data_IF_313913612918
#
_entry.id   IF_313913612918
#
_cell.length_a   1.000
_cell.length_b   1.000
_cell.length_c   1.000
_cell.angle_alpha   90.00
_cell.angle_beta   90.00
_cell.angle_gamma   90.00
#
_symmetry.space_group_name_H-M   'P 1'
#
loop_
_entity.id
_entity.type
_entity.pdbx_description
1 polymer ?
#
# COMPACT_ATOMS: atom_id res chain seq x y z
N UNK A 1 60.93 -48.77 22.14
CA UNK A 1 60.29 -47.81 21.39
C UNK A 1 58.76 -47.77 21.51
N UNK A 2 58.44 -46.51 22.22
CA UNK A 2 56.54 -46.63 22.45
C UNK A 2 56.51 -45.13 22.05
N UNK A 3 55.97 -45.34 20.97
CA UNK A 3 55.33 -44.20 19.87
C UNK A 3 54.35 -43.28 20.56
N UNK A 4 54.08 -42.82 21.07
CA UNK A 4 53.17 -41.45 21.69
C UNK A 4 52.17 -40.86 20.54
N UNK A 5 50.95 -41.09 20.67
CA UNK A 5 50.15 -40.80 19.33
C UNK A 5 49.81 -39.04 20.33
N UNK A 6 50.03 -38.03 20.36
CA UNK A 6 49.23 -37.04 20.42
C UNK A 6 47.57 -36.72 19.97
N UNK A 7 47.29 -36.81 20.72
CA UNK A 7 45.52 -36.57 20.41
C UNK A 7 45.52 -34.71 20.52
N UNK A 8 45.47 -33.89 19.35
CA UNK A 8 45.20 -32.57 19.28
C UNK A 8 43.59 -32.46 19.57
N UNK A 9 43.96 -31.77 20.42
CA UNK A 9 42.07 -30.87 20.66
C UNK A 9 41.75 -29.96 19.65
N UNK A 10 41.26 -30.36 18.62
CA UNK A 10 40.99 -29.00 17.86
C UNK A 10 39.60 -28.55 18.75
N UNK A 11 39.68 -27.27 19.06
CA UNK A 11 39.10 -25.98 19.96
C UNK A 11 38.23 -26.04 18.73
N UNK A 12 36.81 -25.98 18.85
CA UNK A 12 36.24 -25.46 17.94
C UNK A 12 35.37 -24.55 18.80
N UNK A 13 35.56 -23.17 18.45
CA UNK A 13 34.75 -22.14 18.88
C UNK A 13 33.58 -21.75 18.50
N UNK A 14 32.67 -22.33 19.38
CA UNK A 14 31.43 -21.49 19.17
C UNK A 14 30.89 -20.38 18.96
N UNK A 15 30.89 -19.91 17.76
CA UNK A 15 30.38 -18.26 17.37
C UNK A 15 29.45 -18.43 18.04
N UNK A 16 28.51 -17.59 18.88
CA UNK A 16 26.72 -17.37 19.05
C UNK A 16 26.67 -16.66 18.30
N UNK A 17 25.45 -16.39 17.08
CA UNK A 17 24.86 -15.63 16.67
C UNK A 17 24.54 -14.05 17.26
N UNK A 18 25.17 -13.51 16.67
CA UNK A 18 24.94 -12.09 16.84
C UNK A 18 23.65 -12.19 16.59
N UNK A 19 23.26 -11.37 18.15
CA UNK A 19 22.37 -11.05 18.45
C UNK A 19 21.17 -9.87 17.70
N UNK A 20 20.06 -10.68 17.10
CA UNK A 20 19.09 -9.68 16.06
C UNK A 20 18.96 -8.44 16.86
N UNK A 21 19.77 -7.12 16.09
CA UNK A 21 19.46 -5.92 16.65
C UNK A 21 17.93 -5.81 16.40
N UNK A 22 17.59 -5.00 17.86
CA UNK A 22 16.26 -4.08 17.37
C UNK A 22 16.11 -3.51 16.09
N UNK A 23 15.28 -3.11 15.34
CA UNK A 23 15.40 -2.69 14.02
C UNK A 23 14.18 -1.33 14.59
N UNK A 24 14.65 -0.56 15.26
CA UNK A 24 14.27 1.03 15.46
C UNK A 24 12.95 1.28 14.37
N UNK A 25 12.40 1.84 14.09
CA UNK A 25 11.76 2.49 13.01
C UNK A 25 12.91 3.41 12.48
N UNK A 26 12.84 3.33 11.04
CA UNK A 26 13.90 4.28 10.42
C UNK A 26 13.47 5.97 10.66
N UNK A 27 14.44 7.12 11.66
CA UNK A 27 14.07 7.86 12.39
C UNK A 27 14.42 8.63 11.07
N UNK A 28 13.21 8.47 9.88
CA UNK A 28 12.73 9.49 9.17
C UNK A 28 11.30 10.35 9.33
N UNK A 29 10.87 11.21 10.32
CA UNK A 29 9.93 11.55 10.64
C UNK A 29 9.71 12.73 9.82
N UNK A 30 8.88 12.03 8.63
CA UNK A 30 8.81 13.34 7.72
C UNK A 30 7.78 14.06 8.11
N UNK A 31 7.95 15.49 8.69
CA UNK A 31 7.88 16.53 9.26
C UNK A 31 5.93 16.91 8.59
N UNK A 32 5.22 16.23 9.17
CA UNK A 32 3.52 16.83 8.16
C UNK A 32 2.91 16.00 7.53
N UNK A 33 3.21 14.44 8.10
CA UNK A 33 2.55 13.15 7.44
C UNK A 33 1.96 12.39 8.49
N UNK A 34 0.81 12.44 8.41
CA UNK A 34 -0.15 10.99 8.73
C UNK A 34 -0.42 10.24 7.88
N UNK A 35 -0.95 9.13 8.37
CA UNK A 35 -1.20 7.75 7.63
C UNK A 35 -2.79 7.48 7.98
N UNK A 36 -3.73 7.31 6.95
CA UNK A 36 -5.17 6.91 6.58
C UNK A 36 -4.84 5.21 6.31
N UNK A 37 -5.78 4.91 7.41
CA UNK A 37 -5.86 3.24 7.48
C UNK A 37 -7.13 2.66 7.70
N UNK A 38 -7.60 1.99 6.82
CA UNK A 38 -9.05 0.84 6.98
C UNK A 38 -9.04 -0.36 7.00
N UNK A 39 -9.82 -0.39 8.18
CA UNK A 39 -9.71 -2.33 8.51
C UNK A 39 -11.34 -2.67 8.44
N UNK A 40 -10.94 -4.02 8.27
CA UNK A 40 -12.79 -4.69 8.10
C UNK A 40 -13.38 -4.77 6.72
N UNK A 41 -12.37 -4.33 5.77
CA UNK A 41 -12.94 -4.60 4.58
C UNK A 41 -12.09 -5.43 3.80
N UNK A 42 -12.99 -5.66 2.57
CA UNK A 42 -13.38 -4.85 1.86
C UNK A 42 -15.25 -5.25 1.76
N UNK A 43 -16.08 -3.45 1.61
CA UNK A 43 -17.04 -3.85 1.48
C UNK A 43 -17.47 -3.50 -0.14
N UNK A 44 -18.48 -4.19 -0.58
CA UNK A 44 -18.79 -4.30 -2.03
C UNK A 44 -18.78 -2.78 -2.58
N UNK A 45 -20.03 -2.42 -1.76
CA UNK A 45 -20.20 -0.95 -2.16
C UNK A 45 -19.33 0.11 -1.54
N UNK A 46 -18.78 0.69 -0.85
CA UNK A 46 -18.39 1.55 0.15
C UNK A 46 -16.92 1.62 -0.30
N UNK A 47 -16.35 0.48 -0.41
CA UNK A 47 -14.47 0.36 -0.46
C UNK A 47 -14.58 1.28 -2.10
N UNK A 48 -15.37 0.80 -3.07
CA UNK A 48 -15.13 1.39 -4.30
C UNK A 48 -15.48 3.16 -4.05
N UNK A 49 -16.12 3.68 -3.58
CA UNK A 49 -17.10 5.12 -3.49
C UNK A 49 -15.80 5.44 -2.46
N UNK A 50 -15.07 5.03 -1.35
CA UNK A 50 -14.33 5.26 -0.77
C UNK A 50 -12.59 5.56 -1.33
N UNK A 51 -12.08 4.33 -2.76
CA UNK A 51 -11.05 4.72 -3.08
C UNK A 51 -11.49 5.94 -4.57
N UNK A 52 -12.91 5.70 -5.05
CA UNK A 52 -13.26 7.22 -5.79
C UNK A 52 -12.95 8.52 -4.74
N UNK A 53 -13.19 8.54 -3.82
CA UNK A 53 -12.86 9.48 -2.84
C UNK A 53 -11.90 10.36 -2.60
N UNK A 54 -10.57 9.09 -1.99
CA UNK A 54 -9.42 9.11 -2.19
C UNK A 54 -8.57 9.77 -3.23
N UNK A 55 -8.92 9.57 -4.65
CA UNK A 55 -8.52 10.10 -5.88
C UNK A 55 -9.09 11.54 -5.85
N UNK A 56 -10.23 11.78 -5.76
CA UNK A 56 -10.36 12.98 -5.47
C UNK A 56 -9.60 14.12 -4.83
N UNK A 57 -9.50 13.66 -4.10
CA UNK A 57 -8.70 14.05 -2.65
C UNK A 57 -7.27 14.24 -3.10
N UNK A 58 -6.80 12.83 -3.99
CA UNK A 58 -5.39 12.67 -4.54
C UNK A 58 -4.58 12.29 -3.53
N UNK A 59 -4.93 11.66 -2.71
CA UNK A 59 -4.63 11.11 -1.41
C UNK A 59 -4.67 9.26 -1.48
N UNK A 60 -3.58 8.58 -0.94
CA UNK A 60 -3.48 7.58 -0.52
C UNK A 60 -3.41 6.80 1.00
N UNK A 61 -3.62 5.91 1.01
CA UNK A 61 -4.20 4.99 1.96
C UNK A 61 -3.65 3.56 2.27
N UNK A 62 -3.55 3.16 3.62
CA UNK A 62 -3.39 1.43 3.59
C UNK A 62 -4.60 0.78 4.03
N UNK A 63 -5.24 -0.15 3.26
CA UNK A 63 -5.97 -1.56 3.89
C UNK A 63 -5.93 -2.71 4.09
N UNK A 64 -6.51 -3.01 5.56
CA UNK A 64 -6.11 -4.43 6.51
C UNK A 64 -7.83 -4.79 5.81
N UNK A 65 -7.74 -5.21 4.63
CA UNK A 65 -8.69 -6.33 4.70
C UNK A 65 -8.69 -7.76 5.18
N UNK A 66 -9.99 -8.41 5.88
CA UNK A 66 -10.07 -9.66 6.50
C UNK A 66 -10.51 -10.58 5.55
N UNK A 67 -9.70 -11.64 5.29
CA UNK A 67 -9.60 -12.60 4.61
C UNK A 67 -11.24 -13.34 4.20
N UNK A 68 -11.68 -13.38 5.03
CA UNK A 68 -13.29 -14.13 4.73
C UNK A 68 -14.12 -12.92 3.72
N UNK A 69 -13.71 -11.71 3.90
CA UNK A 69 -14.26 -10.65 2.96
C UNK A 69 -14.16 -10.95 1.78
N UNK A 70 -12.80 -10.98 1.68
CA UNK A 70 -12.27 -11.30 0.18
C UNK A 70 -13.11 -12.28 -0.77
N UNK A 71 -12.69 -13.28 -0.09
CA UNK A 71 -13.32 -14.44 -0.69
C UNK A 71 -15.21 -14.95 -0.24
N UNK A 72 -16.66 -14.07 -0.83
CA UNK A 72 -16.20 -14.38 -2.59
C UNK A 72 -16.37 -12.99 -3.40
N UNK A 73 -16.02 -11.75 -3.09
CA UNK A 73 -16.68 -10.37 -3.21
C UNK A 73 -15.43 -9.74 -4.25
N UNK A 74 -14.01 -9.97 -3.90
CA UNK A 74 -13.09 -9.34 -4.22
C UNK A 74 -12.43 -10.10 -4.92
N UNK A 75 -11.85 -10.25 -6.32
CA UNK A 75 -11.09 -10.75 -6.99
C UNK A 75 -9.64 -10.11 -7.77
N UNK A 76 -8.72 -10.62 -8.30
CA UNK A 76 -7.74 -10.19 -8.85
C UNK A 76 -7.82 -8.51 -9.07
N UNK A 77 -8.84 -8.51 -10.26
CA UNK A 77 -9.00 -7.14 -10.68
C UNK A 77 -9.21 -5.69 -9.59
N UNK A 78 -10.00 -5.96 -8.67
CA UNK A 78 -10.59 -5.20 -7.65
C UNK A 78 -9.56 -4.76 -6.81
N UNK A 79 -8.73 -6.05 -6.29
CA UNK A 79 -7.13 -6.25 -5.57
C UNK A 79 -5.98 -4.86 -6.29
N UNK A 80 -5.99 -5.50 -7.44
CA UNK A 80 -5.10 -4.71 -8.55
C UNK A 80 -5.52 -3.39 -8.72
N UNK A 81 -6.69 -2.87 -8.79
CA UNK A 81 -7.97 -1.48 -9.12
C UNK A 81 -7.07 -0.66 -7.54
N UNK A 82 -7.08 -1.22 -6.41
CA UNK A 82 -6.77 -0.54 -5.13
C UNK A 82 -5.38 -0.46 -5.35
N UNK A 83 -4.40 -1.28 -5.88
CA UNK A 83 -2.99 -1.46 -5.46
C UNK A 83 -2.67 -0.45 -6.79
N UNK A 84 -2.72 -0.17 -8.20
CA UNK A 84 -3.38 0.56 -8.88
C UNK A 84 -3.14 1.90 -8.37
N UNK A 85 -4.08 2.53 -7.98
CA UNK A 85 -4.39 3.90 -7.31
C UNK A 85 -3.49 4.06 -6.16
N UNK A 86 -2.30 3.21 -6.10
CA UNK A 86 -1.38 3.66 -4.75
C UNK A 86 -1.35 3.62 -3.69
N UNK A 87 -2.47 2.73 -3.37
CA UNK A 87 -3.17 2.12 -1.98
C UNK A 87 -2.06 1.00 -1.60
N UNK A 88 -1.22 1.09 -0.32
CA UNK A 88 -0.99 -0.52 0.62
C UNK A 88 -1.92 -1.19 0.87
N UNK A 89 -2.24 -2.30 1.02
CA UNK A 89 -2.79 -3.37 1.27
C UNK A 89 -1.37 -4.06 2.64
N UNK A 90 -2.55 -4.72 3.48
CA UNK A 90 -2.12 -5.52 4.92
C UNK A 90 -3.09 -6.51 5.00
N UNK A 91 -2.64 -7.62 6.15
CA UNK A 91 -3.09 -8.84 6.36
C UNK A 91 -3.91 -8.09 8.16
N UNK A 92 -5.37 -8.37 7.60
CA UNK A 92 -6.30 -8.47 9.18
C UNK A 92 -6.90 -9.45 9.50
N UNK A 93 -5.96 -10.29 9.65
CA UNK A 93 -6.64 -12.29 9.82
C UNK A 93 -7.41 -12.63 8.82
N UNK A 94 -7.89 -13.96 9.03
CA UNK A 94 -9.13 -14.09 7.90
C UNK A 94 -10.05 -14.19 8.61
N UNK A 95 -10.75 -14.63 9.88
CA UNK A 95 -12.04 -14.46 10.68
C UNK A 95 -12.04 -13.55 11.55
N UNK A 96 -11.28 -12.33 11.95
CA UNK A 96 -11.03 -11.26 12.59
C UNK A 96 -11.36 -11.95 14.58
N UNK A 97 -10.77 -12.57 14.54
CA UNK A 97 -10.87 -13.47 15.84
C UNK A 97 -9.95 -12.42 17.10
N UNK A 98 -10.66 -12.76 18.30
CA UNK A 98 -9.11 -12.33 19.14
C UNK A 98 -7.84 -13.28 19.31
N UNK A 99 -6.93 -12.76 18.67
CA UNK A 99 -5.72 -13.70 18.88
C UNK A 99 -5.05 -14.40 19.87
N UNK A 100 -5.11 -13.05 21.20
CA UNK A 100 -4.45 -13.38 21.96
C UNK A 100 -5.22 -14.63 22.72
N UNK A 101 -6.05 -15.15 22.39
CA UNK A 101 -7.18 -15.96 23.19
C UNK A 101 -6.90 -17.45 22.46
N UNK A 102 -6.51 -17.52 21.56
CA UNK A 102 -6.01 -18.46 20.98
C UNK A 102 -4.74 -19.64 21.21
N UNK A 103 -4.38 -20.32 20.38
CA UNK A 103 -3.26 -21.09 20.60
C UNK A 103 -2.32 -20.60 19.81
N UNK A 104 -0.78 -20.53 19.64
CA UNK A 104 -0.07 -19.61 18.24
C UNK A 104 -0.15 -20.86 17.08
N UNK A 105 -0.15 -22.08 17.23
CA UNK A 105 -0.42 -22.43 15.41
C UNK A 105 -1.72 -22.14 15.23
N UNK A 106 -2.69 -21.41 15.55
CA UNK A 106 -4.45 -21.28 15.08
C UNK A 106 -4.26 -19.84 14.25
N UNK A 107 -3.25 -18.75 15.20
CA UNK A 107 -2.94 -18.10 14.65
C UNK A 107 -2.12 -17.64 13.73
N UNK A 108 -1.09 -18.16 13.92
CA UNK A 108 0.33 -18.47 12.46
C UNK A 108 -1.23 -19.21 11.04
N UNK A 109 -1.79 -20.53 11.32
CA UNK A 109 -2.92 -20.34 10.33
C UNK A 109 -3.93 -19.51 9.77
N UNK A 110 -4.59 -18.61 10.55
CA UNK A 110 -5.18 -17.76 10.79
C UNK A 110 -4.88 -16.80 9.68
N UNK A 111 -3.63 -16.28 9.66
CA UNK A 111 -2.43 -15.46 9.10
C UNK A 111 -2.30 -15.68 8.23
N UNK A 112 -1.51 -17.13 7.88
CA UNK A 112 -1.24 -17.54 6.56
C UNK A 112 -2.10 -17.84 5.63
N UNK A 113 -3.62 -18.09 6.15
CA UNK A 113 -4.70 -18.17 5.17
C UNK A 113 -4.91 -16.78 4.21
N UNK A 114 -4.87 -15.93 4.98
CA UNK A 114 -5.26 -14.47 4.79
C UNK A 114 -4.06 -14.34 3.88
N UNK A 115 -2.62 -14.37 4.21
CA UNK A 115 -1.15 -13.83 3.06
C UNK A 115 -1.48 -14.67 2.08
N UNK A 116 -2.20 -16.18 2.11
CA UNK A 116 -2.22 -16.50 1.09
C UNK A 116 -2.91 -16.52 0.06
N UNK A 117 -4.50 -16.38 0.57
CA UNK A 117 -5.50 -15.18 -0.51
C UNK A 117 -5.30 -14.25 -0.96
N UNK A 118 -4.46 -13.26 0.12
CA UNK A 118 -3.93 -11.97 -0.30
C UNK A 118 -2.81 -12.04 -1.54
N UNK A 119 -1.94 -12.70 -1.73
CA UNK A 119 -1.13 -13.26 -2.88
C UNK A 119 -1.62 -13.66 -3.98
N UNK A 120 -2.90 -15.09 -4.16
CA UNK A 120 -3.48 -14.95 -5.04
C UNK A 120 -4.03 -13.71 -6.00
N UNK A 121 -4.66 -12.35 -5.02
CA UNK A 121 -4.84 -11.39 -6.38
C UNK A 121 -4.14 -10.40 -5.99
N UNK A 122 -2.95 -10.18 -5.10
CA UNK A 122 -2.25 -9.12 -5.11
C UNK A 122 -0.26 -9.42 -5.98
N UNK A 123 -0.43 -10.64 -5.75
CA UNK A 123 1.13 -11.45 -6.60
C UNK A 123 1.85 -11.13 -5.74
N UNK A 124 1.80 -11.12 -4.61
CA UNK A 124 2.82 -11.16 -3.17
C UNK A 124 1.67 -11.08 -1.64
N UNK A 125 3.47 -11.72 -1.05
CA UNK A 125 2.20 -11.71 0.38
C UNK A 125 2.73 -11.06 1.13
N UNK A 126 1.60 -10.20 1.79
CA UNK A 126 1.27 -9.21 2.50
C UNK A 126 2.46 -8.79 3.49
N UNK A 127 3.63 -7.34 3.84
CA UNK A 127 5.06 -7.56 4.31
C UNK A 127 4.56 -6.97 5.78
N UNK A 128 2.76 -6.73 5.88
CA UNK A 128 2.58 -6.01 7.31
C UNK A 128 0.94 -6.57 7.47
N UNK A 129 0.94 -6.43 8.68
CA UNK A 129 0.01 -6.76 9.58
C UNK A 129 -1.06 -6.34 10.23
N UNK A 130 -2.18 -6.03 11.03
CA UNK A 130 -2.59 -5.65 11.84
C UNK A 130 -3.71 -6.46 12.61
N UNK A 131 -3.60 -6.43 14.33
CA UNK A 131 -3.97 -7.40 14.77
C UNK A 131 -5.90 -6.93 15.13
N UNK A 132 -6.77 -7.63 14.95
CA UNK A 132 -7.91 -7.85 14.76
C UNK A 132 -8.46 -6.81 16.49
N UNK A 133 -9.25 -5.79 16.68
CA UNK A 133 -9.35 -5.30 17.92
C UNK A 133 -8.42 -4.60 18.56
N UNK A 134 -6.92 -4.70 17.42
CA UNK A 134 -5.52 -4.13 18.47
C UNK A 134 -5.13 -5.40 19.50
N UNK A 135 -5.72 -6.75 19.01
CA UNK A 135 -5.41 -7.22 20.46
C UNK A 135 -4.11 -8.14 20.36
N UNK A 136 -3.05 -7.90 20.40
CA UNK A 136 -1.80 -8.24 20.79
C UNK A 136 -0.71 -8.42 21.98
N UNK A 137 -0.21 -9.54 21.42
CA UNK A 137 0.94 -9.65 23.04
C UNK A 137 1.94 -10.56 21.84
N UNK A 138 3.51 -10.61 23.23
CA UNK A 138 4.46 -11.24 22.52
C UNK A 138 4.09 -12.60 21.14
N UNK A 139 3.40 -13.21 21.69
CA UNK A 139 3.19 -14.61 21.11
C UNK A 139 2.33 -14.22 19.95
N UNK A 140 1.46 -12.89 19.48
CA UNK A 140 1.16 -12.93 18.25
C UNK A 140 2.23 -12.26 17.34
N UNK A 141 2.89 -10.99 17.87
CA UNK A 141 3.76 -10.34 17.75
C UNK A 141 5.19 -11.51 16.71
N UNK A 142 5.57 -11.97 17.58
CA UNK A 142 6.59 -13.24 17.35
C UNK A 142 5.79 -14.25 15.86
N UNK A 143 4.49 -14.77 15.97
CA UNK A 143 3.80 -15.20 15.15
C UNK A 143 3.53 -14.79 13.72
N UNK A 144 3.62 -13.64 13.80
CA UNK A 144 3.17 -12.36 12.81
C UNK A 144 4.73 -12.30 12.45
N UNK A 145 5.96 -12.17 12.71
CA UNK A 145 7.48 -11.96 12.61
C UNK A 145 7.94 -13.41 12.00
N UNK A 146 7.50 -14.35 12.39
CA UNK A 146 7.71 -15.42 11.61
C UNK A 146 6.79 -16.16 10.14
N UNK A 147 6.07 -14.81 9.66
CA UNK A 147 5.28 -14.91 8.41
C UNK A 147 5.91 -13.92 7.77
N UNK A 148 6.93 -13.31 8.24
CA UNK A 148 7.59 -11.79 7.67
C UNK A 148 6.31 -10.89 7.78
N UNK A 149 5.71 -10.75 8.42
CA UNK A 149 5.08 -9.36 8.72
C UNK A 149 5.40 -8.84 9.86
N UNK A 150 5.05 -7.15 9.52
CA UNK A 150 5.17 -6.23 10.50
C UNK A 150 3.96 -5.93 11.12
N UNK A 151 4.04 -5.95 12.65
CA UNK A 151 2.46 -5.53 12.84
C UNK A 151 2.36 -3.75 12.82
N UNK A 152 1.34 -3.48 12.21
CA UNK A 152 1.41 -1.72 12.25
C UNK A 152 -0.22 -1.44 13.38
N UNK A 153 0.12 -0.81 14.07
CA UNK A 153 -1.04 -0.53 15.04
C UNK A 153 -1.62 1.17 14.67
N UNK A 154 -2.07 1.53 15.59
CA UNK A 154 -2.71 3.01 15.23
C UNK A 154 -2.21 3.80 16.50
N UNK A 155 -2.56 5.71 16.63
CA UNK A 155 -2.11 6.35 17.24
C UNK A 155 -3.09 7.36 17.56
N UNK A 156 -4.39 7.32 16.63
CA UNK A 156 -5.12 8.00 16.51
C UNK A 156 -6.82 6.93 16.27
N UNK A 157 -7.66 6.77 17.22
CA UNK A 157 -9.05 6.43 17.11
C UNK A 157 -10.22 7.05 17.48
N UNK A 158 -10.84 7.65 16.51
CA UNK A 158 -11.99 8.43 16.50
C UNK A 158 -13.28 7.34 17.10
N UNK A 159 -13.09 6.00 17.04
CA UNK A 159 -14.29 4.88 17.03
C UNK A 159 -15.01 4.91 16.57
N UNK A 160 -15.15 5.49 15.59
CA UNK A 160 -16.39 5.94 14.49
C UNK A 160 -17.05 4.73 13.88
N UNK A 161 -16.71 3.28 14.52
CA UNK A 161 -17.50 2.34 14.06
C UNK A 161 -18.55 1.95 15.16
N UNK A 162 -18.57 3.32 16.64
CA UNK A 162 -19.62 3.59 17.48
C UNK A 162 -20.50 4.47 16.61
N UNK A 163 -20.23 4.71 15.92
CA UNK A 163 -21.12 6.19 14.74
C UNK A 163 -21.37 7.37 15.98
N UNK A 164 -20.21 8.10 16.10
CA UNK A 164 -20.41 9.14 17.17
C UNK A 164 -20.74 10.48 16.09
N UNK A 165 -20.94 11.47 15.78
CA UNK A 165 -21.17 12.90 15.46
C UNK A 165 -20.04 13.15 14.38
N UNK A 166 -19.91 12.97 13.49
CA UNK A 166 -19.02 13.78 12.74
C UNK A 166 -17.89 14.49 13.05
N UNK A 167 -18.12 15.80 13.64
CA UNK A 167 -17.80 16.84 13.91
C UNK A 167 -17.13 16.81 15.12
N UNK A 168 -17.54 15.71 16.23
CA UNK A 168 -16.48 15.02 17.08
C UNK A 168 -15.29 14.34 16.53
N UNK A 169 -15.58 13.67 15.63
CA UNK A 169 -14.56 12.89 15.08
C UNK A 169 -13.43 14.05 14.49
N UNK A 170 -13.93 15.01 13.44
CA UNK A 170 -13.15 15.56 12.85
C UNK A 170 -12.13 16.42 13.95
N UNK A 171 -13.07 16.64 14.96
CA UNK A 171 -12.27 17.24 16.07
C UNK A 171 -11.34 16.74 16.84
N UNK A 172 -11.55 15.65 17.44
CA UNK A 172 -10.60 14.23 18.37
C UNK A 172 -9.43 14.55 17.28
N UNK A 173 -9.52 14.23 15.67
CA UNK A 173 -8.50 13.68 14.77
C UNK A 173 -7.55 14.77 14.77
N UNK A 174 -8.44 16.24 14.80
CA UNK A 174 -6.97 17.47 14.40
C UNK A 174 -6.53 17.70 15.93
N UNK A 175 -6.78 17.15 16.81
CA UNK A 175 -6.32 17.58 17.98
C UNK A 175 -5.23 16.08 17.99
N UNK A 176 -5.67 15.01 17.97
CA UNK A 176 -4.70 13.62 17.97
C UNK A 176 -3.54 13.90 16.63
N UNK A 177 -3.39 14.72 15.74
CA UNK A 177 -2.30 14.81 14.59
C UNK A 177 -1.66 15.17 15.29
N UNK A 178 -0.46 14.25 14.59
CA UNK A 178 0.74 14.63 14.62
C UNK A 178 1.49 14.12 13.84
N UNK A 179 2.88 14.25 13.68
CA UNK A 179 4.16 13.52 12.62
C UNK A 179 3.99 11.95 12.72
N UNK A 180 3.58 11.36 11.64
CA UNK A 180 3.76 9.93 11.73
C UNK A 180 2.42 9.33 12.30
N UNK A 181 1.15 9.97 12.82
CA UNK A 181 -0.01 9.81 13.42
C UNK A 181 -0.54 8.81 12.14
N UNK A 182 -0.92 7.48 12.78
CA UNK A 182 -1.75 6.47 12.00
C UNK A 182 -3.19 6.34 12.29
N UNK A 183 -4.18 6.61 11.48
CA UNK A 183 -5.40 6.97 11.82
C UNK A 183 -5.95 6.02 11.63
N UNK A 184 -6.98 5.14 12.43
CA UNK A 184 -7.66 4.28 11.94
C UNK A 184 -9.48 4.25 11.97
N UNK A 185 -9.98 3.50 10.50
CA UNK A 185 -11.15 3.87 10.10
C UNK A 185 -11.46 2.86 9.39
N UNK A 186 -12.53 2.31 9.27
CA UNK A 186 -13.18 1.02 8.66
C UNK A 186 -13.74 1.36 7.36
N UNK A 187 -13.72 0.65 6.34
CA UNK A 187 -13.88 0.84 4.60
C UNK A 187 -15.57 -0.16 4.70
N UNK A 188 -15.95 -0.31 5.66
CA UNK A 188 -17.11 -0.63 5.47
C UNK A 188 -18.42 -0.09 6.18
N UNK A 189 -17.48 1.06 6.70
CA UNK A 189 -18.63 1.97 7.25
C UNK A 189 -19.04 3.48 6.45
N UNK A 190 -20.15 3.06 6.09
CA UNK A 190 -20.59 4.84 5.38
C UNK A 190 -19.61 6.50 6.06
N UNK A 191 -20.00 6.21 7.36
CA UNK A 191 -19.32 7.49 8.08
C UNK A 191 -18.04 7.54 7.58
N UNK A 192 -17.07 6.63 7.40
CA UNK A 192 -15.88 7.25 7.20
C UNK A 192 -15.63 7.96 5.74
N UNK A 193 -16.65 7.81 5.10
CA UNK A 193 -16.97 8.67 3.70
C UNK A 193 -16.96 9.94 3.80
N UNK A 194 -18.11 10.13 4.61
CA UNK A 194 -17.69 11.68 6.12
C UNK A 194 -16.88 12.19 6.32
N UNK A 195 -16.03 10.99 7.35
CA UNK A 195 -14.71 11.63 7.91
C UNK A 195 -13.58 12.16 7.10
N UNK A 196 -13.76 11.15 5.87
CA UNK A 196 -12.58 11.58 4.86
C UNK A 196 -12.77 12.71 4.38
N UNK A 197 -14.33 12.89 3.42
CA UNK A 197 -14.39 14.43 2.81
C UNK A 197 -14.18 15.58 3.61
N UNK A 198 -14.46 15.74 4.97
CA UNK A 198 -14.01 16.58 5.45
C UNK A 198 -12.50 16.78 6.18
N UNK A 199 -11.89 15.53 6.70
CA UNK A 199 -10.48 15.12 7.23
C UNK A 199 -9.50 16.13 6.48
N UNK A 200 -9.83 15.03 4.91
CA UNK A 200 -8.43 15.76 4.02
C UNK A 200 -8.46 17.31 3.65
N UNK A 201 -9.71 18.14 3.18
CA UNK A 201 -9.24 19.12 3.05
C UNK A 201 -8.88 20.52 4.54
N UNK A 202 -9.32 19.39 5.34
CA UNK A 202 -9.14 20.32 6.90
C UNK A 202 -7.39 20.00 7.31
N UNK A 203 -6.37 18.84 7.00
CA UNK A 203 -5.50 18.25 6.93
C UNK A 203 -4.53 18.99 6.57
N UNK A 204 -4.80 18.84 4.59
CA UNK A 204 -4.15 19.14 3.50
C UNK A 204 -4.21 21.08 3.63
N UNK A 205 -4.87 21.91 4.20
CA UNK A 205 -5.06 23.02 5.04
C UNK A 205 -4.25 23.45 5.81
N UNK A 206 -4.01 22.67 6.46
CA UNK A 206 -3.03 22.96 7.52
C UNK A 206 -1.27 21.90 7.22
N UNK A 207 -0.77 22.05 5.93
CA UNK A 207 0.17 21.83 5.75
C UNK A 207 0.94 19.90 5.68
N UNK A 208 -0.61 19.14 6.11
CA UNK A 208 -0.67 17.73 6.10
C UNK A 208 -0.61 17.13 4.72
N UNK A 209 0.36 15.70 4.63
CA UNK A 209 0.38 15.18 3.85
C UNK A 209 -0.02 13.95 3.93
N UNK A 210 -0.94 12.82 3.36
CA UNK A 210 -1.37 11.82 3.18
C UNK A 210 -0.35 10.67 2.91
N UNK A 211 0.10 9.76 3.34
CA UNK A 211 1.01 8.83 3.02
C UNK A 211 0.42 7.25 2.81
N UNK A 212 0.90 6.22 2.77
CA UNK A 212 0.83 4.79 2.73
C UNK A 212 1.78 4.55 4.07
N UNK A 213 1.32 3.42 4.76
CA UNK A 213 2.14 2.79 5.80
C UNK A 213 3.47 1.88 5.00
N UNK A 214 4.73 2.48 4.99
CA UNK A 214 5.40 1.75 3.98
C UNK A 214 5.71 0.27 4.08
N UNK A 215 5.70 0.23 5.50
CA UNK A 215 5.77 -1.31 6.17
C UNK A 215 4.71 -2.19 5.01
N UNK A 216 3.76 -2.03 4.91
CA UNK A 216 2.37 -2.36 3.92
C UNK A 216 2.95 -2.61 2.69
N UNK A 217 4.23 -1.94 1.86
CA UNK A 217 4.23 -2.11 0.43
C UNK A 217 5.66 -3.02 0.40
N UNK A 218 5.84 -4.32 -0.18
CA UNK A 218 6.93 -4.77 -0.12
C UNK A 218 7.43 -3.92 -1.23
N UNK A 219 9.05 -4.75 -1.22
CA UNK A 219 10.10 -3.72 -2.45
C UNK A 219 9.84 -4.51 -3.71
N UNK A 220 9.45 -5.87 -3.21
CA UNK A 220 9.54 -6.43 -4.90
C UNK A 220 7.79 -6.31 -5.24
N UNK A 221 7.01 -5.13 -5.03
CA UNK A 221 5.79 -5.53 -5.47
C UNK A 221 5.31 -5.29 -7.23
N UNK A 222 6.04 -4.71 -7.58
CA UNK A 222 6.68 -4.38 -9.22
C UNK A 222 6.86 -5.63 -9.83
N UNK A 223 7.26 -6.07 -9.54
CA UNK A 223 8.14 -7.51 -9.83
C UNK A 223 6.66 -8.76 -9.65
N UNK A 224 6.37 -8.75 -8.25
CA UNK A 224 5.78 -9.79 -8.27
C UNK A 224 4.08 -9.72 -8.85
N UNK A 225 3.58 -8.14 -9.14
CA UNK A 225 2.61 -8.06 -9.36
C UNK A 225 2.88 -8.55 -11.23
N UNK A 226 3.93 -7.75 -11.99
CA UNK A 226 3.73 -8.65 -13.55
C UNK A 226 4.24 -10.05 -13.74
N UNK A 227 4.63 -10.61 -12.62
CA UNK A 227 5.18 -11.89 -13.01
C UNK A 227 3.79 -13.06 -12.74
N UNK A 228 2.88 -12.48 -11.96
CA UNK A 228 1.30 -12.67 -12.27
C UNK A 228 0.08 -12.67 -12.91
N UNK A 229 0.72 -11.74 -14.09
CA UNK A 229 -0.30 -11.52 -15.16
C UNK A 229 -0.33 -11.84 -16.17
N UNK A 230 -1.41 -12.44 -16.57
CA UNK A 230 -1.74 -13.91 -17.93
C UNK A 230 -2.21 -12.54 -18.78
N UNK A 231 -2.33 -12.85 -20.17
CA UNK A 231 -2.87 -12.50 -21.23
C UNK A 231 -4.38 -12.23 -21.16
N UNK A 232 -4.89 -10.95 -21.71
CA UNK A 232 -6.34 -10.65 -21.24
C UNK A 232 -6.63 -10.48 -20.21
N UNK A 233 -6.01 -10.22 -18.93
CA UNK A 233 -5.89 -10.08 -17.72
C UNK A 233 -6.03 -7.60 -17.89
N UNK A 234 -6.33 -7.28 -16.80
CA UNK A 234 -6.28 -5.53 -17.03
C UNK A 234 -4.83 -5.74 -16.72
N UNK A 235 -4.07 -4.34 -17.14
CA UNK A 235 -2.63 -3.88 -17.13
C UNK A 235 -3.01 -3.38 -15.35
N UNK A 236 -1.60 -3.59 -14.67
CA UNK A 236 -1.25 -3.51 -13.71
C UNK A 236 -0.08 -2.42 -13.74
N UNK A 237 0.15 -1.13 -12.67
CA UNK A 237 0.72 -0.23 -12.53
C UNK A 237 1.03 0.55 -11.39
N UNK A 238 1.64 1.92 -11.00
CA UNK A 238 1.60 2.62 -10.02
C UNK A 238 2.20 3.64 -10.63
N UNK A 239 1.40 5.76 -9.84
CA UNK A 239 2.94 6.31 -10.03
C UNK A 239 3.24 6.35 -8.79
N UNK A 240 4.76 6.19 -9.29
CA UNK A 240 6.10 6.47 -8.14
C UNK A 240 6.14 7.95 -7.29
N UNK A 241 6.59 8.46 -8.48
CA UNK A 241 6.65 10.51 -8.37
C UNK A 241 5.42 10.96 -9.12
N UNK A 242 5.15 12.68 -8.15
CA UNK A 242 4.24 13.44 -9.55
C UNK A 242 5.36 14.57 -8.34
N UNK A 243 6.09 15.52 -9.37
CA UNK A 243 7.20 16.30 -8.46
C UNK A 243 6.47 17.79 -9.81
N UNK A 244 6.17 19.05 -8.66
CA UNK A 244 6.22 20.35 -9.63
C UNK A 244 7.96 20.69 -9.72
N UNK A 245 7.94 20.80 -11.20
CA UNK A 245 8.96 21.68 -11.18
C UNK A 245 8.71 23.24 -12.14
N UNK A 246 9.37 23.63 -12.55
CA UNK A 246 9.75 25.10 -13.15
C UNK A 246 9.37 24.63 -14.85
N UNK A 247 9.18 24.12 -15.40
CA UNK A 247 8.50 23.48 -16.60
C UNK A 247 7.52 22.96 -16.95
N UNK A 248 6.71 22.27 -15.69
CA UNK A 248 5.58 21.54 -15.37
C UNK A 248 5.29 20.59 -14.73
N UNK A 249 4.83 19.49 -14.50
CA UNK A 249 4.57 18.78 -13.45
C UNK A 249 5.37 17.38 -14.14
N UNK A 250 6.29 17.10 -13.60
CA UNK A 250 7.08 15.39 -13.72
C UNK A 250 6.70 13.98 -12.98
N UNK A 251 5.91 13.49 -14.13
CA UNK A 251 5.79 12.10 -13.23
C UNK A 251 6.10 10.99 -13.83
N UNK A 252 6.58 9.76 -12.80
CA UNK A 252 6.94 9.06 -12.93
C UNK A 252 6.53 7.35 -12.16
N UNK A 253 6.75 6.63 -13.00
CA UNK A 253 5.88 5.44 -12.63
C UNK A 253 6.26 4.49 -13.34
N UNK A 254 5.31 3.12 -13.50
CA UNK A 254 5.53 1.80 -14.23
C UNK A 254 3.85 1.55 -14.09
N UNK A 255 4.29 0.79 -15.66
CA UNK A 255 2.26 0.21 -15.87
C UNK A 255 3.06 -0.90 -16.75
N UNK A 256 2.36 -2.10 -16.81
CA UNK A 256 2.51 -3.38 -17.39
C UNK A 256 1.48 -4.39 -17.66
N UNK A 257 1.17 -4.75 -18.82
CA UNK A 257 -0.12 -5.72 -19.56
C UNK A 257 0.80 -6.69 -20.02
N UNK A 258 -0.15 -7.86 -19.72
CA UNK A 258 0.69 -9.29 -20.04
C UNK A 258 0.53 -9.50 -21.76
N UNK A 259 -0.63 -8.59 -22.57
CA UNK A 259 -0.89 -8.94 -23.87
C UNK A 259 -0.05 -7.84 -24.10
N UNK A 260 1.52 -6.98 -23.84
CA UNK A 260 2.56 -6.11 -24.21
C UNK A 260 3.25 -6.37 -23.58
N UNK A 261 3.98 -7.64 -23.31
CA UNK A 261 4.99 -7.79 -22.14
C UNK A 261 6.50 -7.26 -22.70
N UNK A 262 6.60 -6.70 -23.99
CA UNK A 262 8.15 -6.09 -23.96
C UNK A 262 8.04 -4.64 -24.20
N UNK A 263 7.13 -4.04 -23.25
CA UNK A 263 6.83 -2.80 -22.83
C UNK A 263 5.93 -1.80 -24.29
N UNK A 264 5.97 -0.63 -24.00
CA UNK A 264 4.99 0.15 -25.19
C UNK A 264 3.65 0.18 -24.66
N UNK A 265 3.46 0.05 -23.40
CA UNK A 265 1.92 0.62 -22.95
C UNK A 265 1.95 1.73 -23.07
N UNK A 266 0.40 2.17 -23.44
CA UNK A 266 0.40 3.68 -23.51
C UNK A 266 -0.32 3.97 -22.03
N UNK A 267 0.12 5.29 -21.27
CA UNK A 267 -0.20 6.21 -20.21
C UNK A 267 -0.59 7.06 -21.22
N UNK A 268 -2.47 7.09 -20.32
CA UNK A 268 -3.18 8.39 -20.26
C UNK A 268 -3.21 8.85 -19.65
N UNK A 269 -3.99 10.52 -19.52
CA UNK A 269 -4.25 11.22 -19.05
C UNK A 269 -5.50 12.37 -18.88
N UNK A 270 -6.57 12.31 -18.56
CA UNK A 270 -7.39 13.17 -18.57
C UNK A 270 -7.23 14.77 -17.77
N UNK A 271 -6.81 15.73 -18.61
CA UNK A 271 -6.26 17.01 -18.05
C UNK A 271 -8.06 17.74 -18.11
N UNK A 272 -7.92 18.10 -17.17
CA UNK A 272 -9.48 19.30 -16.91
C UNK A 272 -10.28 18.48 -17.12
N UNK A 273 -10.61 17.38 -16.23
CA UNK A 273 -11.70 16.90 -16.59
C UNK A 273 -12.85 16.22 -18.01
N UNK A 274 -12.25 16.88 -19.09
CA UNK A 274 -12.56 16.41 -20.55
C UNK A 274 -11.28 16.13 -21.81
N UNK A 275 -10.27 16.41 -21.13
CA UNK A 275 -9.27 16.53 -22.22
C UNK A 275 -8.46 15.54 -21.90
N UNK A 276 -8.54 14.18 -22.85
CA UNK A 276 -7.85 13.15 -22.42
C UNK A 276 -6.57 12.79 -23.80
N UNK A 277 -5.64 12.84 -22.72
CA UNK A 277 -4.32 12.99 -23.88
C UNK A 277 -3.48 11.41 -23.81
N UNK A 278 -2.78 10.95 -24.15
CA UNK A 278 -1.48 10.30 -24.23
C UNK A 278 -0.09 10.64 -24.01
N UNK A 279 0.14 10.58 -22.75
CA UNK A 279 0.92 11.29 -22.21
C UNK A 279 2.66 10.57 -22.13
N UNK A 280 2.40 9.16 -22.10
CA UNK A 280 3.82 8.42 -22.40
C UNK A 280 3.47 6.72 -23.22
N UNK A 281 4.60 6.70 -23.39
CA UNK A 281 4.96 4.94 -23.80
C UNK A 281 5.63 4.34 -22.77
N UNK A 282 5.25 3.30 -22.19
CA UNK A 282 6.27 2.44 -21.24
C UNK A 282 7.35 2.06 -22.02
N UNK A 283 8.79 1.81 -21.51
CA UNK A 283 10.31 1.55 -22.28
C UNK A 283 9.67 -0.18 -21.66
N UNK A 284 11.17 -0.56 -22.13
CA UNK A 284 11.48 -2.10 -22.03
C UNK A 284 11.19 -2.58 -20.87
N UNK A 285 12.34 -1.83 -19.95
CA UNK A 285 11.67 -1.85 -18.37
C UNK A 285 10.68 -1.88 -18.01
N UNK A 286 9.07 -1.65 -18.43
CA UNK A 286 7.57 -1.20 -18.04
C UNK A 286 7.97 0.51 -17.59
N UNK A 287 9.00 1.18 -17.14
CA UNK A 287 8.73 2.49 -16.95
C UNK A 287 8.34 3.39 -17.58
N UNK A 288 7.94 4.58 -17.05
CA UNK A 288 8.08 5.72 -17.89
C UNK A 288 8.05 7.08 -16.75
N UNK A 289 8.96 8.64 -17.62
CA UNK A 289 8.77 9.07 -17.14
C UNK A 289 8.28 10.43 -18.15
N UNK A 290 7.20 11.51 -17.82
CA UNK A 290 6.65 12.26 -18.34
C UNK A 290 7.26 13.93 -17.77
N UNK A 291 7.04 14.94 -18.63
CA UNK A 291 6.98 16.22 -18.17
C UNK A 291 5.19 16.75 -18.70
N UNK A 292 4.53 17.33 -18.06
CA UNK A 292 3.30 18.09 -18.41
C UNK A 292 3.70 19.77 -18.32
N UNK A 293 3.86 19.82 -19.55
CA UNK A 293 4.05 21.70 -19.08
C UNK A 293 3.27 22.36 -19.53
N UNK A 294 2.03 21.60 -19.47
CA UNK A 294 0.86 22.64 -19.39
C UNK A 294 -0.06 22.84 -18.14
N UNK A 295 -0.06 23.79 -17.67
CA UNK A 295 -1.53 24.09 -16.59
C UNK A 295 -2.55 22.98 -16.29
N UNK A 296 -2.42 22.15 -15.32
CA UNK A 296 -3.44 21.06 -14.89
C UNK A 296 -4.58 21.35 -14.04
N UNK A 297 -5.64 20.87 -14.09
CA UNK A 297 -6.44 20.66 -12.62
C UNK A 297 -6.02 19.66 -12.38
N UNK A 298 -6.01 19.82 -10.50
CA UNK A 298 -5.63 19.17 -9.45
C UNK A 298 -6.28 18.36 -8.90
N UNK A 299 -6.41 17.22 -8.33
CA UNK A 299 -5.46 15.99 -8.59
C UNK A 299 -5.52 15.39 -10.13
N UNK A 300 -4.03 15.11 -10.30
CA UNK A 300 -3.83 14.48 -12.00
C UNK A 300 -4.34 13.18 -12.02
N UNK A 301 -5.26 12.58 -12.78
CA UNK A 301 -5.67 11.33 -12.79
C UNK A 301 -5.11 10.60 -13.88
N UNK A 302 -3.95 9.50 -13.62
CA UNK A 302 -3.72 8.31 -14.72
C UNK A 302 -4.32 7.31 -15.23
N UNK A 303 -4.12 6.88 -16.11
CA UNK A 303 -4.47 5.51 -16.62
C UNK A 303 -3.38 4.12 -17.84
N UNK A 304 -3.68 3.17 -17.27
CA UNK A 304 -2.81 2.51 -18.46
C UNK A 304 -4.37 1.85 -19.53
N UNK A 305 -3.80 2.06 -20.79
CA UNK A 305 -4.48 1.80 -21.30
C UNK A 305 -4.36 0.31 -21.79
N UNK A 306 -5.32 -0.35 -21.83
CA UNK A 306 -5.27 -2.02 -21.80
C UNK A 306 -5.04 -2.28 -23.79
N UNK A 307 -4.14 -3.30 -23.69
CA UNK A 307 -3.48 -3.67 -25.09
C UNK A 307 -4.39 -4.72 -25.32
N UNK A 308 -5.40 -5.03 -24.82
CA UNK A 308 -6.26 -6.89 -24.99
C UNK A 308 -7.45 -5.98 -25.41
N UNK A 309 -8.09 -6.81 -26.01
CA UNK A 309 -9.69 -6.41 -26.53
C UNK A 309 -10.89 -6.69 -26.14
N UNK A 310 -11.07 -7.40 -24.63
CA UNK A 310 -12.07 -7.54 -23.65
C UNK A 310 -12.33 -7.38 -22.71
N UNK A 311 -11.40 -6.27 -22.02
CA UNK A 311 -11.56 -5.27 -20.78
C UNK A 311 -10.91 -3.66 -20.79
N UNK A 312 -10.93 -3.01 -19.69
CA UNK A 312 -10.67 -1.89 -19.77
C UNK A 312 -9.50 -1.11 -19.44
N UNK A 313 -9.00 -0.22 -19.79
CA UNK A 313 -8.19 1.05 -19.51
C UNK A 313 -7.74 1.00 -17.81
N UNK A 314 -6.62 0.47 -17.03
CA UNK A 314 -6.66 0.54 -15.36
C UNK A 314 -6.43 2.13 -15.12
N UNK A 315 -6.92 2.70 -13.92
CA UNK A 315 -6.57 3.54 -13.59
C UNK A 315 -5.53 3.61 -13.03
N UNK A 316 -4.44 4.40 -12.53
CA UNK A 316 -3.26 4.41 -12.09
C UNK A 316 -3.45 5.45 -10.74
N UNK A 317 -4.47 5.71 -10.85
CA UNK A 317 -5.03 6.92 -9.60
C UNK A 317 -4.95 8.25 -9.87
N UNK A 318 -5.24 9.30 -8.95
CA UNK A 318 -5.09 10.38 -9.07
C UNK A 318 -4.42 11.30 -8.15
N UNK A 319 -3.18 11.87 -8.44
CA UNK A 319 -2.00 12.09 -7.51
C UNK A 319 -2.13 13.93 -7.71
N UNK A 320 -1.49 14.67 -6.64
CA UNK A 320 -1.12 16.03 -6.36
C UNK A 320 0.17 16.25 -6.30
N UNK A 321 0.83 16.75 -6.69
CA UNK A 321 2.16 17.19 -7.07
C UNK A 321 2.73 17.45 -5.27
N UNK A 322 3.53 16.19 -5.10
CA UNK A 322 4.43 16.66 -4.04
C UNK A 322 5.82 17.65 -4.36
N UNK A 323 6.55 17.80 -3.12
CA UNK A 323 7.62 18.50 -3.03
C UNK A 323 8.66 17.43 -3.85
N UNK A 324 9.66 18.07 -4.79
CA UNK A 324 10.82 16.87 -5.53
C UNK A 324 11.41 15.80 -4.55
N UNK A 325 11.19 14.66 -5.02
CA UNK A 325 11.74 13.69 -3.88
C UNK A 325 13.15 13.94 -4.01
N UNK A 326 14.20 13.63 -2.69
CA UNK A 326 15.64 13.24 -3.12
C UNK A 326 16.40 12.40 -3.90
N UNK A 327 15.47 11.87 -4.88
CA UNK A 327 15.47 10.74 -5.80
C UNK A 327 16.01 10.73 -6.95
N UNK A 328 17.18 10.24 -7.84
CA UNK A 328 17.41 10.24 -9.28
C UNK A 328 17.08 9.06 -9.35
N UNK A 329 15.64 9.51 -11.01
CA UNK A 329 15.20 8.58 -11.14
C UNK A 329 16.36 7.12 -11.75
N UNK A 330 15.78 5.83 -11.37
CA UNK A 330 16.69 5.16 -12.17
C UNK A 330 17.02 5.27 -13.66
N UNK A 331 18.34 5.59 -13.96
CA UNK A 331 19.00 5.63 -15.63
C UNK A 331 18.43 5.01 -16.14
N UNK A 332 17.57 5.67 -16.66
CA UNK A 332 16.57 5.68 -18.13
C UNK A 332 17.62 5.66 -19.25
N UNK A 333 18.19 4.83 -19.60
CA UNK A 333 19.10 4.90 -20.36
C UNK A 333 18.55 4.68 -21.91
N UNK A 334 18.35 5.85 -23.14
CA UNK A 334 17.77 6.33 -23.59
C UNK A 334 18.11 4.84 -24.50
#
# INVERSE_FOLDING_TARGET
MLAIFGLGLISATWHAPASAAEVTPVDVVDNGVVFLTFDDGPDQQLTPILLDLLDRHGVRATFFPVGRNLEPRWGSDQVQDLLNRGHAIGNHSTHHRHLTRDHPWKVAADLDVASNLLRSRTGFRPSCFRAPYGDRNAMVDEVAQSLGMAHVGWTADPQEWRNPPVPLVIDYLTRERHDGAIILLHDRKWMALQIVDQLIPAFKADGWRFEIVSECRPADEREARMSTREPGEVPVGRIEAVAQTDSGIMIAGWAYDADKPAGGLVIRAVLDGENVIDLATTGSDHGFLVLVETAVELPLCLWAVDAGTRRHDSTLGCHNPGPIPNWEPPNLVG
#
